data_IF_418027316617
#
_entry.id   IF_418027316617
#
_cell.length_a   1.000
_cell.length_b   1.000
_cell.length_c   1.000
_cell.angle_alpha   90.00
_cell.angle_beta   90.00
_cell.angle_gamma   90.00
#
_symmetry.space_group_name_H-M   'P 1'
#
loop_
_entity.id
_entity.type
_entity.pdbx_description
1 polymer ?
#
# COMPACT_ATOMS: atom_id res chain seq x y z
N UNK A 1 -3.39 -4.91 -4.70
CA UNK A 1 -3.14 -3.57 -4.01
C UNK A 1 -1.55 -3.08 -3.79
N UNK A 2 -0.99 -2.28 -4.38
CA UNK A 2 0.60 -1.54 -3.94
C UNK A 2 0.76 -0.30 -4.20
N UNK A 3 1.75 0.32 -3.40
CA UNK A 3 2.36 1.44 -3.41
C UNK A 3 3.92 1.31 -4.26
N UNK A 4 4.28 2.39 -5.02
CA UNK A 4 5.18 2.21 -5.66
C UNK A 4 6.04 3.74 -5.55
N UNK A 5 7.33 3.78 -4.68
CA UNK A 5 7.76 4.72 -4.06
C UNK A 5 8.62 4.65 -5.34
N UNK A 6 8.72 6.28 -6.24
CA UNK A 6 9.98 6.78 -6.73
C UNK A 6 10.46 7.93 -7.19
N UNK A 7 11.28 7.91 -7.66
CA UNK A 7 12.29 9.44 -6.99
C UNK A 7 11.55 10.97 -7.25
N UNK A 8 10.74 10.86 -8.07
CA UNK A 8 9.98 11.98 -8.04
C UNK A 8 7.90 12.20 -7.65
N UNK A 9 7.88 11.27 -7.85
CA UNK A 9 6.43 10.67 -7.59
C UNK A 9 6.27 9.16 -7.07
N UNK A 10 5.26 8.99 -6.18
CA UNK A 10 4.71 7.87 -5.56
C UNK A 10 3.23 7.49 -6.21
N UNK A 11 3.34 5.99 -6.57
CA UNK A 11 2.04 5.53 -6.69
C UNK A 11 1.11 4.76 -6.06
N UNK A 12 -0.38 4.98 -5.58
CA UNK A 12 -1.18 4.16 -4.76
C UNK A 12 -1.53 3.24 -5.96
N UNK A 13 -1.74 1.88 -6.19
CA UNK A 13 -2.40 1.10 -6.90
C UNK A 13 -3.38 -0.12 -6.27
N UNK A 14 -4.64 0.13 -6.92
CA UNK A 14 -5.91 -0.64 -6.31
C UNK A 14 -6.06 -1.47 -8.05
N UNK A 15 -5.95 -2.80 -7.50
CA UNK A 15 -6.17 -3.85 -9.21
C UNK A 15 -7.10 -4.60 -8.71
N UNK A 16 -8.11 -5.04 -9.03
CA UNK A 16 -9.49 -5.68 -8.94
C UNK A 16 -9.61 -6.39 -10.00
N UNK A 17 -10.04 -7.60 -10.00
CA UNK A 17 -10.67 -8.62 -10.81
C UNK A 17 -12.14 -8.56 -10.67
N UNK A 18 -12.74 -8.59 -11.88
CA UNK A 18 -13.89 -8.91 -11.76
C UNK A 18 -14.03 -10.58 -11.84
N UNK A 19 -15.11 -11.66 -11.22
CA UNK A 19 -15.55 -12.60 -10.98
C UNK A 19 -16.65 -12.57 -12.52
N UNK A 20 -16.66 -13.65 -13.13
CA UNK A 20 -17.59 -13.55 -14.37
C UNK A 20 -19.03 -13.10 -14.01
N UNK A 21 -19.45 -12.31 -14.62
CA UNK A 21 -21.14 -11.36 -14.65
C UNK A 21 -20.91 -10.13 -14.22
N UNK A 22 -19.72 -10.36 -13.02
CA UNK A 22 -19.92 -8.96 -12.65
C UNK A 22 -19.30 -7.65 -13.54
N UNK A 23 -20.13 -6.14 -13.76
CA UNK A 23 -19.90 -4.97 -14.17
C UNK A 23 -18.67 -4.36 -13.81
N UNK A 24 -17.62 -3.67 -14.26
CA UNK A 24 -16.40 -3.35 -13.82
C UNK A 24 -17.23 -1.85 -12.65
N UNK A 25 -18.11 -1.29 -13.04
CA UNK A 25 -18.52 -0.09 -12.62
C UNK A 25 -19.20 0.00 -11.19
N UNK A 26 -19.43 -1.63 -11.04
CA UNK A 26 -19.87 -1.93 -9.19
C UNK A 26 -18.94 -2.26 -9.06
N UNK A 27 -17.56 -3.29 -9.49
CA UNK A 27 -16.05 -3.50 -8.20
C UNK A 27 -15.65 -1.72 -8.46
N UNK A 28 -15.86 -0.29 -8.83
CA UNK A 28 -15.56 0.77 -8.64
C UNK A 28 -16.51 1.06 -7.74
N UNK A 29 -17.55 0.87 -7.63
CA UNK A 29 -19.00 1.28 -6.22
C UNK A 29 -18.39 0.48 -5.50
N UNK A 30 -17.90 -1.39 -5.39
CA UNK A 30 -17.26 -1.29 -4.18
C UNK A 30 -15.73 -0.88 -3.67
N UNK A 31 -15.16 -0.58 -4.24
CA UNK A 31 -14.07 -0.17 -3.99
C UNK A 31 -13.75 1.38 -3.31
N UNK A 32 -15.20 2.07 -3.74
CA UNK A 32 -15.00 3.54 -3.37
C UNK A 32 -15.99 3.21 -2.01
N UNK A 33 -16.75 1.79 -1.62
CA UNK A 33 -17.17 2.20 -0.31
C UNK A 33 -16.06 1.82 0.99
N UNK A 34 -15.51 0.97 0.29
CA UNK A 34 -14.02 0.39 1.62
C UNK A 34 -13.21 1.64 1.62
N UNK A 35 -12.94 2.18 0.50
CA UNK A 35 -11.82 3.30 0.96
C UNK A 35 -13.28 4.73 1.53
N UNK A 36 -14.07 4.97 1.71
CA UNK A 36 -14.99 5.45 2.02
C UNK A 36 -15.19 5.15 3.75
N UNK A 37 -15.05 4.11 4.36
CA UNK A 37 -15.10 3.39 5.32
C UNK A 37 -13.76 3.85 5.66
N UNK A 38 -12.52 3.24 5.42
CA UNK A 38 -11.35 3.81 5.43
C UNK A 38 -10.85 5.06 6.21
N UNK A 39 -11.45 5.86 5.24
CA UNK A 39 -11.25 7.35 5.50
C UNK A 39 -12.51 7.82 6.63
N UNK A 40 -13.30 7.00 6.90
CA UNK A 40 -14.61 7.76 7.91
C UNK A 40 -14.03 7.16 9.17
N UNK A 41 -13.45 5.98 9.44
CA UNK A 41 -13.51 5.01 10.47
C UNK A 41 -12.19 4.69 10.88
N UNK A 42 -11.23 4.37 10.03
CA UNK A 42 -10.25 3.86 9.96
C UNK A 42 -9.71 2.59 10.64
N UNK A 43 -9.19 1.72 10.03
CA UNK A 43 -8.64 -0.03 10.44
C UNK A 43 -9.09 -0.19 11.96
N UNK A 44 -9.40 -1.19 12.40
CA UNK A 44 -9.50 -1.66 13.51
C UNK A 44 -7.92 -1.83 14.05
N UNK A 45 -7.77 -2.21 15.42
CA UNK A 45 -6.35 -2.12 16.03
C UNK A 45 -5.57 -3.82 15.25
N UNK A 46 -6.87 -4.68 15.30
CA UNK A 46 -6.14 -5.96 14.72
C UNK A 46 -5.73 -6.73 13.38
N UNK A 47 -6.71 -5.17 12.57
CA UNK A 47 -5.94 -5.00 11.07
C UNK A 47 -4.84 -4.31 10.95
N UNK A 48 -4.65 -3.00 11.86
CA UNK A 48 -3.48 -2.55 11.66
C UNK A 48 -2.30 -3.76 12.40
N UNK A 49 -2.21 -4.36 13.48
CA UNK A 49 -1.45 -5.56 13.64
C UNK A 49 -1.19 -7.04 12.82
N UNK A 50 -2.14 -7.06 12.01
CA UNK A 50 -1.83 -8.08 11.25
C UNK A 50 -1.17 -7.34 9.76
N UNK A 51 -1.68 -6.64 9.61
CA UNK A 51 -0.60 -5.74 8.28
C UNK A 51 0.56 -5.56 8.90
N UNK A 52 0.41 -5.36 10.02
CA UNK A 52 2.15 -4.58 10.80
C UNK A 52 3.03 -5.91 10.45
N UNK A 53 2.28 -6.73 11.55
CA UNK A 53 3.29 -8.38 11.51
C UNK A 53 3.75 -8.79 9.61
N UNK A 54 2.85 -8.76 8.96
CA UNK A 54 2.98 -8.97 8.04
C UNK A 54 4.10 -8.37 7.09
N UNK A 55 4.15 -7.24 6.92
CA UNK A 55 5.48 -6.05 6.69
C UNK A 55 6.59 -6.23 7.73
N UNK A 56 6.51 -6.71 8.85
CA UNK A 56 7.82 -6.58 9.57
C UNK A 56 8.37 -8.39 9.19
N UNK A 57 7.41 -9.19 8.91
CA UNK A 57 8.03 -10.62 8.09
C UNK A 57 8.16 -10.47 6.60
N UNK A 58 7.98 -9.74 6.06
CA UNK A 58 8.23 -9.19 4.64
C UNK A 58 9.85 -8.93 4.58
N UNK A 59 10.06 -7.66 5.65
CA UNK A 59 11.35 -7.24 5.62
C UNK A 59 12.18 -8.24 6.44
N UNK A 60 11.93 -9.06 7.37
CA UNK A 60 12.69 -10.35 7.52
C UNK A 60 13.17 -10.89 6.45
N UNK A 61 12.49 -11.77 5.42
CA UNK A 61 12.28 -12.53 4.77
C UNK A 61 13.06 -12.09 3.38
N UNK A 62 13.04 -10.46 3.32
CA UNK A 62 14.02 -9.95 2.10
C UNK A 62 15.52 -10.08 2.53
N UNK A 63 15.70 -10.51 4.02
CA UNK A 63 17.14 -10.27 4.32
C UNK A 63 18.03 -12.14 4.47
N UNK A 64 16.79 -12.74 3.95
CA UNK A 64 17.65 -14.21 4.35
C UNK A 64 18.44 -14.70 2.82
N UNK A 65 18.36 -13.34 1.90
CA UNK A 65 18.97 -13.50 0.93
C UNK A 65 20.01 -12.51 0.75
N UNK A 66 21.51 -13.03 0.27
CA UNK A 66 22.45 -11.75 -0.49
C UNK A 66 21.81 -10.44 -1.44
N UNK A 67 20.73 -10.93 -2.37
CA UNK A 67 20.54 -9.98 -3.06
C UNK A 67 19.41 -9.46 -2.68
N UNK A 68 18.76 -9.49 -1.74
CA UNK A 68 17.74 -9.40 -1.06
C UNK A 68 18.45 -7.91 0.05
N UNK A 69 19.31 -8.45 0.55
CA UNK A 69 20.16 -7.69 1.38
C UNK A 69 20.58 -6.50 0.86
N UNK A 70 21.21 -6.35 -0.62
CA UNK A 70 21.86 -5.86 -1.26
C UNK A 70 20.59 -4.58 -1.76
N UNK A 71 19.81 -5.01 -2.49
CA UNK A 71 18.56 -4.79 -2.73
C UNK A 71 18.11 -3.58 -1.61
N UNK A 72 17.88 -4.00 -0.60
CA UNK A 72 17.67 -3.02 0.33
C UNK A 72 18.40 -1.94 0.61
N UNK A 73 19.68 -2.31 0.95
CA UNK A 73 21.16 -1.53 1.20
C UNK A 73 20.73 0.08 0.05
N UNK A 74 20.63 -0.41 -0.93
CA UNK A 74 20.50 0.91 -2.19
C UNK A 74 19.55 1.09 -2.42
N UNK A 75 18.23 0.64 -1.62
CA UNK A 75 16.79 1.46 -2.00
C UNK A 75 17.22 2.35 -0.82
N UNK A 76 17.83 1.94 0.53
CA UNK A 76 17.77 2.63 2.13
C UNK A 76 18.86 4.07 1.18
N UNK A 77 19.71 3.73 0.22
CA UNK A 77 20.77 4.63 0.34
C UNK A 77 20.22 5.92 -0.90
N UNK A 78 19.33 5.28 -1.85
CA UNK A 78 18.75 6.08 -2.98
C UNK A 78 17.80 6.94 -2.09
N UNK A 79 16.88 6.52 -1.18
CA UNK A 79 15.71 7.33 -1.05
C UNK A 79 16.01 8.15 0.20
N UNK A 80 17.10 7.74 1.32
CA UNK A 80 16.84 8.53 2.51
C UNK A 80 18.40 9.29 2.80
N UNK A 81 19.57 8.42 1.78
CA UNK A 81 20.82 9.30 1.98
C UNK A 81 21.53 8.42 2.71
N UNK A 82 21.84 6.86 3.56
CA UNK A 82 22.01 6.10 4.04
C UNK A 82 21.56 4.55 3.97
N UNK A 83 22.84 3.45 3.96
CA UNK A 83 21.82 2.14 3.95
C UNK A 83 21.35 2.14 5.46
N UNK A 84 22.23 1.93 6.34
CA UNK A 84 21.84 2.25 7.60
C UNK A 84 20.65 3.01 7.98
N UNK A 85 19.56 2.37 7.44
CA UNK A 85 17.91 2.89 7.84
C UNK A 85 17.17 1.77 8.24
N UNK A 86 17.27 0.46 8.38
CA UNK A 86 16.47 -0.90 8.54
C UNK A 86 16.07 -0.32 10.13
N UNK A 87 16.61 -0.40 10.81
CA UNK A 87 15.73 0.30 12.35
C UNK A 87 14.88 1.22 12.49
N UNK A 88 15.09 2.36 11.71
CA UNK A 88 14.53 3.67 11.87
C UNK A 88 13.15 3.19 11.25
N UNK A 89 13.28 2.01 9.82
CA UNK A 89 12.06 2.08 9.31
C UNK A 89 11.00 1.10 9.88
N UNK A 90 11.45 0.01 10.59
CA UNK A 90 10.63 -0.84 11.39
C UNK A 90 10.11 0.02 12.61
N UNK A 91 10.69 1.11 13.10
CA UNK A 91 10.26 1.63 13.95
C UNK A 91 8.82 2.43 13.48
N UNK A 92 8.90 3.14 12.34
CA UNK A 92 7.97 3.74 11.66
C UNK A 92 6.53 2.60 11.49
N UNK A 93 6.95 1.37 11.14
CA UNK A 93 5.77 0.44 10.42
C UNK A 93 5.35 0.25 12.51
N UNK A 94 6.34 0.04 13.55
CA UNK A 94 5.48 -0.07 14.96
C UNK A 94 5.04 1.13 15.13
N UNK A 95 5.07 2.49 15.05
CA UNK A 95 4.60 3.29 15.39
C UNK A 95 3.13 3.58 14.91
N UNK A 96 3.11 2.73 13.87
CA UNK A 96 1.26 3.06 13.14
C UNK A 96 0.30 2.57 13.99
N UNK A 97 -0.81 3.43 13.81
CA UNK A 97 -1.92 3.33 14.80
C UNK A 97 -3.41 3.27 14.01
N UNK A 98 -4.32 2.64 14.27
CA UNK A 98 -5.59 3.05 13.67
C UNK A 98 -5.85 4.51 13.26
N UNK A 99 -5.68 5.59 14.05
CA UNK A 99 -5.32 7.20 13.88
C UNK A 99 -4.57 7.47 12.74
N UNK A 100 -3.65 7.20 12.88
CA UNK A 100 -2.62 7.38 12.09
C UNK A 100 -2.50 6.95 10.30
N UNK A 101 -3.44 6.18 10.20
CA UNK A 101 -3.57 5.30 9.15
C UNK A 101 -4.47 5.70 8.67
N UNK A 102 -6.18 6.24 9.20
CA UNK A 102 -7.50 7.20 8.64
C UNK A 102 -6.58 8.51 8.32
N UNK A 103 -6.23 9.44 9.59
CA UNK A 103 -5.31 10.53 8.81
C UNK A 103 -4.68 10.13 7.65
N UNK A 104 -3.79 9.57 7.40
CA UNK A 104 -3.03 9.17 6.27
C UNK A 104 -3.95 9.01 4.90
N UNK A 105 -4.90 8.53 5.13
CA UNK A 105 -5.73 7.82 4.19
C UNK A 105 -6.51 8.70 3.53
N UNK A 106 -7.22 9.77 4.88
CA UNK A 106 -7.61 10.84 4.18
C UNK A 106 -6.73 12.11 3.34
N UNK A 107 -5.35 12.24 3.49
CA UNK A 107 -4.49 13.03 3.37
C UNK A 107 -3.89 12.42 2.02
N UNK A 108 -3.90 11.17 1.35
CA UNK A 108 -3.79 10.50 -0.05
C UNK A 108 -4.53 9.89 -0.63
N UNK A 109 -5.28 9.47 -0.13
CA UNK A 109 -6.66 8.89 -0.92
C UNK A 109 -7.88 9.61 -1.02
N UNK A 110 -7.54 10.80 -1.50
CA UNK A 110 -9.23 11.82 -1.66
C UNK A 110 -9.78 11.47 -3.24
N UNK A 111 -11.23 11.27 -3.23
CA UNK A 111 -12.15 11.07 -3.83
C UNK A 111 -11.67 11.15 -5.16
N UNK A 112 -11.28 12.88 -5.36
CA UNK A 112 -11.24 12.97 -6.79
C UNK A 112 -9.92 13.14 -7.09
N UNK A 113 -8.80 12.84 -6.63
CA UNK A 113 -7.74 12.76 -7.09
C UNK A 113 -7.04 10.93 -7.50
N UNK A 114 -7.97 10.48 -8.02
CA UNK A 114 -8.00 9.58 -9.43
C UNK A 114 -7.54 9.43 -10.30
N UNK A 115 -7.28 7.99 -10.96
CA UNK A 115 -7.07 7.66 -12.46
C UNK A 115 -8.11 6.27 -12.33
N UNK A 116 -9.23 5.84 -13.12
CA UNK A 116 -9.15 4.82 -12.94
C UNK A 116 -9.55 3.97 -14.18
N UNK A 117 -8.80 3.26 -14.74
CA UNK A 117 -8.71 2.26 -15.89
C UNK A 117 -9.64 0.97 -15.77
N UNK A 118 -10.65 0.44 -16.49
CA UNK A 118 -11.29 -0.56 -17.07
C UNK A 118 -10.67 -1.43 -18.21
N UNK A 119 -10.16 -2.16 -17.96
CA UNK A 119 -9.72 -3.73 -18.79
C UNK A 119 -10.71 -4.18 -19.04
N UNK A 120 -11.34 -4.48 -20.27
CA UNK A 120 -12.72 -5.46 -20.29
C UNK A 120 -11.82 -6.40 -21.93
N UNK A 121 -12.61 -7.46 -22.08
CA UNK A 121 -12.25 -8.18 -23.10
C UNK A 121 -12.94 -7.58 -24.17
N UNK A 122 -11.85 -7.32 -25.67
CA UNK A 122 -12.43 -7.00 -26.95
C UNK A 122 -13.77 -7.63 -27.54
N UNK A 123 -13.95 -7.30 -28.08
CA UNK A 123 -15.09 -7.37 -28.98
C UNK A 123 -14.94 -8.48 -30.07
N UNK A 124 -14.68 -9.90 -30.30
CA UNK A 124 -14.59 -10.89 -30.94
C UNK A 124 -14.75 -10.61 -32.68
#
# INVERSE_FOLDING_TARGET
>A
MAQYSMMLQSVFELEVTARPGVKPEQLEKAVDAELALLREQGPTADEVERARNRMLSSIIQAQETSAGVADQLNRYDQFVGTPDYLQQDVARYTALTPASLRDAANRILPPHARAVLYCVPGEK
#
